data_IF_335405152324
#
_entry.id   IF_335405152324
#
_cell.length_a   1.000
_cell.length_b   1.000
_cell.length_c   1.000
_cell.angle_alpha   90.00
_cell.angle_beta   90.00
_cell.angle_gamma   90.00
#
_symmetry.space_group_name_H-M   'P 1'
#
loop_
_entity.id
_entity.type
_entity.pdbx_description
1 polymer ?
#
# COMPACT_ATOMS: atom_id res chain seq x y z
N UNK A 1 4.28 -33.21 16.47
CA UNK A 1 5.06 -31.85 16.17
C UNK A 1 4.78 -30.87 15.24
N UNK A 2 4.51 -29.92 15.80
CA UNK A 2 3.96 -28.47 14.88
C UNK A 2 5.47 -27.93 13.99
N UNK A 3 5.56 -28.28 12.92
CA UNK A 3 6.67 -27.62 12.32
C UNK A 3 6.44 -26.31 11.55
N UNK A 4 6.75 -25.50 12.44
CA UNK A 4 6.45 -24.47 11.45
C UNK A 4 7.57 -24.25 10.22
N UNK A 5 6.92 -23.92 9.38
CA UNK A 5 7.80 -23.48 8.03
C UNK A 5 8.55 -22.21 8.24
N UNK A 6 9.68 -22.40 7.76
CA UNK A 6 10.70 -20.75 8.21
C UNK A 6 9.81 -19.39 7.60
N UNK A 7 9.40 -20.12 6.08
CA UNK A 7 8.53 -18.79 5.13
C UNK A 7 7.26 -18.05 6.62
N UNK A 8 6.31 -19.18 7.33
CA UNK A 8 5.69 -18.65 8.24
C UNK A 8 6.08 -17.39 9.01
N UNK A 9 7.34 -17.83 9.71
CA UNK A 9 7.80 -17.32 10.99
C UNK A 9 8.28 -15.64 10.55
N UNK A 10 8.92 -15.43 8.71
CA UNK A 10 9.38 -14.49 8.57
C UNK A 10 8.18 -13.83 7.91
N UNK A 11 7.43 -14.67 7.61
CA UNK A 11 5.96 -13.79 6.79
C UNK A 11 5.21 -13.13 8.29
N UNK A 12 5.05 -13.84 9.45
CA UNK A 12 4.24 -13.58 10.37
C UNK A 12 4.79 -11.98 11.16
N UNK A 13 6.43 -12.09 11.21
CA UNK A 13 7.10 -10.83 11.93
C UNK A 13 6.72 -9.72 10.56
N UNK A 14 7.15 -10.11 9.63
CA UNK A 14 7.29 -8.80 8.41
C UNK A 14 5.16 -8.10 8.69
N UNK A 15 4.52 -8.79 8.55
CA UNK A 15 2.91 -8.49 8.55
C UNK A 15 2.84 -8.01 10.52
N UNK A 16 3.37 -8.36 11.39
CA UNK A 16 3.22 -7.46 12.58
C UNK A 16 4.12 -5.93 12.62
N UNK A 17 5.47 -6.13 11.70
CA UNK A 17 5.85 -5.02 11.24
C UNK A 17 4.97 -3.74 11.26
N UNK A 18 4.42 -4.50 9.38
CA UNK A 18 3.27 -3.74 8.47
C UNK A 18 2.33 -3.63 9.45
N UNK A 19 1.45 -3.66 10.23
CA UNK A 19 0.36 -3.68 11.15
C UNK A 19 0.83 -2.91 12.19
N UNK A 20 2.15 -2.75 12.72
CA UNK A 20 2.99 -1.85 13.44
C UNK A 20 2.96 -0.25 12.94
N UNK A 21 3.10 -0.54 11.50
CA UNK A 21 3.80 0.70 10.74
C UNK A 21 2.42 1.61 10.17
N UNK A 22 1.42 0.95 10.25
CA UNK A 22 -0.22 1.14 9.76
C UNK A 22 -0.69 2.44 11.11
N UNK A 23 -0.65 1.35 12.58
CA UNK A 23 -0.75 2.12 13.58
C UNK A 23 -0.07 3.25 13.48
N UNK A 24 0.93 3.56 13.80
CA UNK A 24 1.77 4.52 13.85
C UNK A 24 1.88 5.53 13.20
N UNK A 25 1.33 5.49 11.46
CA UNK A 25 0.58 6.24 10.70
C UNK A 25 -0.49 6.69 11.10
N UNK A 26 -1.38 5.90 11.56
CA UNK A 26 -3.05 6.62 12.31
C UNK A 26 -2.33 7.82 13.34
N UNK A 27 -1.71 7.38 14.16
CA UNK A 27 -1.69 8.36 15.42
C UNK A 27 -0.86 9.03 14.87
N UNK A 28 0.13 8.95 13.72
CA UNK A 28 0.67 10.56 12.85
C UNK A 28 0.18 11.77 12.54
N UNK A 29 -1.37 11.36 12.66
CA UNK A 29 -2.62 11.83 11.24
C UNK A 29 -2.19 12.00 9.55
N UNK A 30 -0.91 11.44 9.91
CA UNK A 30 -0.49 11.05 8.41
C UNK A 30 -0.99 10.30 7.45
N UNK A 31 -2.41 10.14 7.80
CA UNK A 31 -3.14 8.48 6.93
C UNK A 31 -4.93 8.65 6.93
N UNK A 32 -5.20 9.30 6.10
CA UNK A 32 -6.96 9.72 6.23
C UNK A 32 -7.71 7.73 7.14
N UNK A 33 -8.69 7.77 7.32
CA UNK A 33 -9.55 6.68 7.93
C UNK A 33 -9.84 6.01 6.79
N UNK A 34 -9.55 5.98 5.62
CA UNK A 34 -10.28 5.52 4.43
C UNK A 34 -8.62 4.69 3.90
N UNK A 35 -7.46 5.35 4.33
CA UNK A 35 -6.41 4.93 3.49
C UNK A 35 -5.90 3.80 4.70
N UNK A 36 -6.26 3.94 6.36
CA UNK A 36 -5.88 2.93 7.13
C UNK A 36 -6.96 1.96 6.67
N UNK A 37 -8.13 1.89 6.68
CA UNK A 37 -9.23 0.67 6.21
C UNK A 37 -8.26 0.12 4.80
N UNK A 38 -7.93 1.05 3.98
CA UNK A 38 -7.34 0.36 2.67
C UNK A 38 -6.03 -1.07 2.77
N UNK A 39 -5.05 0.07 3.73
CA UNK A 39 -4.29 -0.79 3.73
C UNK A 39 -4.31 -2.14 5.07
N UNK A 40 -4.89 -1.56 6.10
CA UNK A 40 -5.34 -2.57 6.72
C UNK A 40 -5.82 -4.33 6.24
N UNK A 41 -6.79 -3.60 5.09
CA UNK A 41 -7.50 -5.09 4.74
C UNK A 41 -6.28 -5.53 3.62
N UNK A 42 -5.80 -4.43 2.80
CA UNK A 42 -4.48 -4.96 2.18
C UNK A 42 -3.70 -6.52 2.67
N UNK A 43 -3.33 -6.09 3.72
CA UNK A 43 -2.75 -6.75 4.84
C UNK A 43 -3.22 -7.93 5.33
N UNK A 44 -4.42 -8.05 6.02
CA UNK A 44 -5.85 -8.44 6.32
C UNK A 44 -5.34 -10.11 4.81
N UNK A 45 -5.45 -9.70 3.31
CA UNK A 45 -5.61 -10.02 2.81
C UNK A 45 -4.56 -10.79 2.24
N UNK A 46 -3.44 -10.35 2.49
CA UNK A 46 -1.96 -11.21 2.54
C UNK A 46 -2.13 -11.86 3.21
N UNK A 47 -2.50 -11.47 4.66
CA UNK A 47 -1.98 -13.12 5.67
C UNK A 47 -2.58 -13.95 5.26
N UNK A 48 -4.29 -14.09 4.57
CA UNK A 48 -4.84 -14.89 4.47
C UNK A 48 -4.69 -15.97 3.48
N UNK A 49 -3.86 -15.22 2.78
CA UNK A 49 -3.28 -15.55 1.11
C UNK A 49 -2.21 -16.63 1.70
N UNK A 50 -1.43 -16.42 2.84
CA UNK A 50 -0.18 -16.94 3.02
C UNK A 50 -0.78 -18.25 3.92
N UNK A 51 -1.61 -17.90 4.88
CA UNK A 51 -2.25 -19.31 5.57
C UNK A 51 -3.37 -20.04 4.80
N UNK A 52 -3.76 -19.74 3.90
CA UNK A 52 -4.66 -20.32 2.87
C UNK A 52 -4.27 -20.23 1.58
N UNK A 53 -3.30 -21.43 0.91
CA UNK A 53 -3.36 -21.22 -0.80
C UNK A 53 -4.17 -21.97 -1.28
N UNK A 54 -5.15 -22.59 -0.82
CA UNK A 54 -5.52 -23.38 -1.54
C UNK A 54 -6.96 -21.99 -1.83
N UNK A 55 -7.44 -21.10 -1.30
CA UNK A 55 -8.87 -19.85 -1.79
C UNK A 55 -7.43 -19.36 -2.92
N UNK A 56 -6.38 -18.93 -3.25
CA UNK A 56 -5.77 -18.58 -4.18
C UNK A 56 -5.40 -19.24 -5.48
N UNK A 57 -5.44 -20.54 -5.19
CA UNK A 57 -5.52 -21.75 -6.04
C UNK A 57 -6.92 -22.08 -6.94
N UNK A 58 -8.20 -21.64 -6.24
CA UNK A 58 -9.30 -21.86 -6.95
C UNK A 58 -9.69 -20.38 -7.66
N UNK A 59 -9.21 -18.97 -7.21
CA UNK A 59 -9.43 -17.82 -7.72
C UNK A 59 -8.22 -17.87 -8.97
N UNK A 60 -7.59 -18.12 -9.16
CA UNK A 60 -6.32 -18.63 -9.93
C UNK A 60 -7.13 -19.71 -11.05
N UNK A 61 -7.50 -20.53 -10.74
CA UNK A 61 -7.88 -21.48 -11.66
C UNK A 61 -9.12 -20.92 -12.60
N UNK A 62 -9.71 -20.09 -12.33
CA UNK A 62 -10.82 -18.67 -12.42
C UNK A 62 -10.02 -18.13 -13.63
N UNK A 63 -9.12 -17.63 -13.32
CA UNK A 63 -8.31 -17.02 -14.12
C UNK A 63 -7.57 -17.26 -14.97
N UNK A 64 -7.49 -19.09 -15.54
CA UNK A 64 -6.52 -19.55 -15.88
C UNK A 64 -5.54 -19.59 -15.39
N UNK A 65 -4.74 -19.17 -14.82
CA UNK A 65 -3.03 -19.65 -13.89
C UNK A 65 -3.74 -20.82 -13.19
N UNK A 66 -2.38 -21.46 -13.62
CA UNK A 66 -2.19 -23.14 -12.88
C UNK A 66 -1.43 -22.86 -11.45
N UNK A 67 -1.12 -21.72 -11.11
CA UNK A 67 -0.30 -21.69 -9.91
C UNK A 67 -1.31 -20.15 -8.89
N UNK A 68 -1.36 -20.82 -7.60
CA UNK A 68 -2.28 -19.88 -7.35
C UNK A 68 -1.19 -18.55 -6.46
N UNK A 69 0.30 -18.99 -6.40
CA UNK A 69 0.92 -17.55 -6.26
C UNK A 69 1.14 -16.91 -7.43
N UNK A 70 1.18 -17.63 -8.30
CA UNK A 70 1.59 -16.41 -9.54
C UNK A 70 0.38 -15.37 -10.11
N UNK A 71 -0.87 -16.17 -9.72
CA UNK A 71 -1.74 -14.73 -9.59
C UNK A 71 -1.67 -13.68 -8.76
N UNK A 72 -1.50 -14.18 -6.81
CA UNK A 72 -1.22 -13.33 -6.27
C UNK A 72 -0.09 -11.83 -6.65
N UNK A 73 1.34 -12.65 -7.73
CA UNK A 73 2.01 -11.76 -7.77
C UNK A 73 1.93 -10.74 -8.80
N UNK A 74 0.88 -11.48 -9.94
CA UNK A 74 0.59 -10.91 -11.12
C UNK A 74 -0.07 -9.39 -10.75
N UNK A 75 -1.60 -9.91 -9.69
CA UNK A 75 -2.13 -8.93 -8.76
C UNK A 75 -1.37 -7.72 -8.28
N UNK A 76 -0.28 -8.28 -7.53
CA UNK A 76 0.40 -7.09 -6.94
C UNK A 76 1.54 -6.47 -7.80
N UNK A 77 1.76 -7.18 -8.32
CA UNK A 77 2.84 -6.52 -9.24
C UNK A 77 1.85 -5.02 -9.92
N UNK A 78 0.29 -5.35 -10.78
CA UNK A 78 -0.58 -4.29 -11.17
C UNK A 78 -0.95 -3.66 -10.13
N UNK A 79 -1.29 -3.93 -9.00
CA UNK A 79 -1.99 -2.43 -7.65
C UNK A 79 -0.54 -1.95 -7.46
N UNK A 80 0.48 -2.47 -7.66
CA UNK A 80 2.15 -1.75 -7.37
C UNK A 80 2.55 -0.51 -8.34
N UNK A 81 2.02 -0.81 -9.83
CA UNK A 81 2.19 0.06 -10.76
C UNK A 81 1.10 1.32 -10.50
N UNK A 82 -0.22 0.50 -10.57
CA UNK A 82 -1.17 1.71 -9.95
C UNK A 82 -1.20 2.57 -8.91
N UNK A 83 -0.40 2.24 -7.84
CA UNK A 83 0.02 3.00 -6.31
C UNK A 83 0.70 3.91 -6.61
N UNK A 84 2.13 3.38 -7.85
CA UNK A 84 3.31 3.99 -8.33
C UNK A 84 2.87 5.54 -9.03
N UNK A 85 1.76 4.86 -10.20
CA UNK A 85 1.45 6.03 -11.01
C UNK A 85 0.28 7.07 -10.18
N UNK A 86 -0.56 6.64 -9.38
CA UNK A 86 -1.37 7.82 -8.40
C UNK A 86 -0.38 8.47 -7.86
N UNK A 87 0.45 8.08 -7.20
CA UNK A 87 1.64 8.74 -6.19
C UNK A 87 2.16 9.83 -6.97
N UNK A 88 2.84 8.99 -8.15
CA UNK A 88 3.28 10.02 -8.96
C UNK A 88 2.59 11.29 -9.49
N UNK A 89 1.06 11.08 -9.82
CA UNK A 89 0.37 12.46 -10.49
C UNK A 89 -0.05 13.28 -9.33
N UNK A 90 -0.37 12.81 -7.76
CA UNK A 90 -0.48 13.75 -6.58
C UNK A 90 1.08 14.30 -6.38
N UNK A 91 2.12 13.87 -6.64
CA UNK A 91 3.52 14.40 -6.81
C UNK A 91 3.81 15.86 -7.82
N UNK A 92 3.11 15.55 -8.96
CA UNK A 92 3.28 16.21 -10.05
C UNK A 92 1.95 17.66 -9.56
N UNK A 93 0.74 16.89 -8.82
CA UNK A 93 0.08 18.13 -8.67
C UNK A 93 0.32 19.06 -7.57
N UNK A 94 0.98 18.62 -6.28
CA UNK A 94 1.80 18.65 -5.32
C UNK A 94 2.78 20.28 -5.93
N UNK A 95 3.47 19.62 -6.84
CA UNK A 95 4.71 20.53 -7.12
C UNK A 95 3.87 21.59 -8.00
N UNK A 96 2.76 22.01 -9.11
CA UNK A 96 2.01 22.36 -9.77
C UNK A 96 1.46 23.27 -8.21
N UNK A 97 1.06 23.01 -7.32
CA UNK A 97 0.48 24.04 -6.11
C UNK A 97 1.78 24.40 -5.62
N UNK A 98 2.98 23.95 -5.71
CA UNK A 98 3.71 25.26 -4.66
C UNK A 98 3.91 26.03 -5.56
N UNK A 99 3.97 26.08 -6.64
CA UNK A 99 4.99 26.52 -7.89
C UNK A 99 3.64 27.51 -7.78
N UNK A 100 2.53 27.79 -7.98
CA UNK A 100 1.48 28.77 -7.70
C UNK A 100 1.72 29.76 -6.70
N UNK A 101 2.19 28.64 -5.25
CA UNK A 101 1.84 29.47 -3.91
C UNK A 101 3.23 30.50 -3.95
N UNK A 102 4.50 29.51 -4.19
CA UNK A 102 5.71 30.90 -4.66
C UNK A 102 5.50 31.75 -5.51
N UNK A 103 4.77 31.65 -6.46
CA UNK A 103 4.43 32.84 -7.71
C UNK A 103 3.53 33.57 -6.58
N UNK A 104 2.48 33.46 -6.13
CA UNK A 104 1.53 34.21 -5.23
C UNK A 104 2.47 35.14 -4.29
N UNK A 105 3.51 34.15 -3.46
CA UNK A 105 4.01 34.64 -2.39
C UNK A 105 5.07 36.08 -3.03
N UNK A 106 5.82 35.60 -4.07
CA UNK A 106 6.86 36.60 -4.44
C UNK A 106 6.20 37.51 -5.39
N UNK A 107 5.25 37.56 -5.99
CA UNK A 107 4.51 38.42 -6.55
C UNK A 107 3.40 40.02 -5.51
N UNK A 108 3.17 39.42 -4.59
CA UNK A 108 2.49 39.83 -3.77
C UNK A 108 3.32 41.09 -3.17
N UNK A 109 3.02 42.36 -3.44
CA UNK A 109 3.72 43.69 -2.60
C UNK A 109 3.89 43.57 -1.24
N UNK A 110 5.18 43.44 -1.09
CA UNK A 110 5.67 43.91 0.89
C UNK A 110 4.85 45.10 0.76
N UNK A 111 3.93 45.21 1.56
CA UNK A 111 3.69 45.94 2.42
C UNK A 111 4.65 46.83 3.67
N UNK A 112 5.26 47.47 2.88
CA UNK A 112 6.05 48.40 3.31
C UNK A 112 5.75 49.20 4.65
N UNK A 113 6.25 49.02 5.73
CA UNK A 113 5.91 49.25 7.12
C UNK A 113 6.80 50.43 7.51
#
# INVERSE_FOLDING_TARGET
>A
MLTFLPVQIVFSLFLLFAASRVWLRLKDGSLTLTGFFFWFGLFILAIIGVFKPELTSIVALKLGINRGSDAVIYASILLLFYLIFRTNVLLENLRHDLTKLVRTIALTPLKKK
#
